data_IF_147113548636
#
_entry.id   IF_147113548636
#
_cell.length_a   1.000
_cell.length_b   1.000
_cell.length_c   1.000
_cell.angle_alpha   90.00
_cell.angle_beta   90.00
_cell.angle_gamma   90.00
#
_symmetry.space_group_name_H-M   'P 1'
#
loop_
_entity.id
_entity.type
_entity.pdbx_description
1 polymer ?
#
# COMPACT_ATOMS: atom_id res chain seq x y z
N UNK A 1 3.31 5.50 -15.62
CA UNK A 1 3.31 6.66 -15.40
C UNK A 1 2.20 6.66 -13.57
N UNK A 2 3.29 6.95 -12.77
CA UNK A 2 2.25 7.32 -11.36
C UNK A 2 2.55 7.81 -10.62
N UNK A 3 1.68 8.42 -9.84
CA UNK A 3 1.31 9.62 -9.29
C UNK A 3 0.51 9.25 -8.09
N UNK A 4 1.57 9.83 -6.84
CA UNK A 4 1.09 9.63 -5.38
C UNK A 4 0.79 11.35 -4.99
N UNK A 5 -0.18 10.79 -3.66
CA UNK A 5 -0.86 11.74 -2.96
C UNK A 5 -0.35 11.19 -1.45
N UNK A 6 -0.15 12.15 -0.99
CA UNK A 6 0.43 11.65 0.74
C UNK A 6 -0.25 12.41 1.21
N UNK A 7 -1.24 11.92 2.30
CA UNK A 7 -2.04 12.90 3.32
C UNK A 7 -2.15 12.48 4.70
N UNK A 8 -2.39 13.04 5.95
CA UNK A 8 -2.60 12.19 7.29
C UNK A 8 -3.36 12.60 7.33
N UNK A 9 -4.50 11.31 8.41
CA UNK A 9 -5.94 11.76 8.55
C UNK A 9 -5.84 10.40 10.42
N UNK A 10 -6.09 11.26 10.98
CA UNK A 10 -5.73 11.02 12.62
C UNK A 10 -4.41 10.02 12.62
N UNK A 11 -3.63 10.52 12.80
CA UNK A 11 -1.94 9.83 13.28
C UNK A 11 -1.80 8.67 11.77
N UNK A 12 -2.79 8.32 10.43
CA UNK A 12 -2.41 7.66 10.12
C UNK A 12 -2.05 8.29 8.02
N UNK A 13 -0.71 7.93 8.07
CA UNK A 13 -0.13 8.40 6.68
C UNK A 13 -0.91 7.60 5.65
N UNK A 14 -1.56 8.25 4.72
CA UNK A 14 -2.08 7.71 3.45
C UNK A 14 -1.57 7.91 2.13
N UNK A 15 -1.35 6.77 1.62
CA UNK A 15 -0.52 7.06 0.16
C UNK A 15 -1.89 6.60 -0.66
N UNK A 16 -2.38 7.43 -1.31
CA UNK A 16 -3.29 7.55 -2.81
C UNK A 16 -2.75 7.41 -4.04
N UNK A 17 -2.54 6.14 -4.56
CA UNK A 17 -1.49 5.91 -5.77
C UNK A 17 -2.45 5.64 -7.34
N UNK A 18 -2.01 6.37 -7.81
CA UNK A 18 -2.78 6.29 -8.86
C UNK A 18 -1.84 5.91 -10.43
N UNK A 19 -1.94 4.72 -10.95
CA UNK A 19 -1.29 4.33 -12.48
C UNK A 19 -0.98 2.77 -12.14
N UNK A 20 0.69 2.76 -12.29
CA UNK A 20 1.16 1.13 -12.43
C UNK A 20 2.06 1.42 -11.44
N UNK A 21 2.55 0.04 -10.56
CA UNK A 21 3.51 0.02 -9.59
C UNK A 21 4.25 -1.32 -10.12
N UNK A 22 5.73 -0.35 -10.17
CA UNK A 22 6.55 -1.53 -11.47
C UNK A 22 8.37 -1.32 -11.16
N UNK A 23 8.73 -2.00 -12.06
CA UNK A 23 10.02 -1.57 -11.49
C UNK A 23 11.03 -0.31 -11.74
N UNK A 24 10.02 0.33 -12.58
CA UNK A 24 10.47 1.31 -12.50
C UNK A 24 10.00 2.98 -11.82
N UNK A 25 8.40 2.26 -11.40
CA UNK A 25 7.76 3.41 -10.62
C UNK A 25 8.09 3.24 -8.83
N UNK A 26 8.17 1.51 -8.39
CA UNK A 26 8.51 1.26 -7.06
C UNK A 26 9.50 2.12 -6.27
N UNK A 27 10.89 2.56 -6.75
CA UNK A 27 11.55 3.35 -6.21
C UNK A 27 11.01 4.56 -5.47
N UNK A 28 9.92 5.45 -6.44
CA UNK A 28 9.47 6.64 -5.54
C UNK A 28 8.46 6.54 -4.85
N UNK A 29 7.61 5.00 -4.62
CA UNK A 29 6.71 5.12 -3.43
C UNK A 29 7.52 4.13 -2.44
N UNK A 30 8.52 3.99 -2.65
CA UNK A 30 9.93 3.30 -1.37
C UNK A 30 10.54 4.45 -0.84
N UNK A 31 10.64 5.25 -1.45
CA UNK A 31 11.15 6.56 -0.83
C UNK A 31 10.57 7.68 -0.24
N UNK A 32 9.16 7.87 -0.50
CA UNK A 32 7.86 8.30 0.20
C UNK A 32 7.44 7.35 1.44
N UNK A 33 7.77 6.38 1.16
CA UNK A 33 7.40 5.39 2.77
C UNK A 33 8.41 5.93 3.69
N UNK A 34 9.97 6.05 2.89
CA UNK A 34 10.64 5.97 4.11
C UNK A 34 11.08 7.44 4.56
N UNK A 35 10.19 8.46 3.75
CA UNK A 35 10.40 9.96 4.36
C UNK A 35 9.09 10.26 5.69
N UNK A 36 8.25 8.64 5.36
CA UNK A 36 7.06 9.25 6.86
C UNK A 36 7.45 8.46 8.12
N UNK A 37 6.85 9.12 9.17
CA UNK A 37 7.17 8.92 10.13
C UNK A 37 6.03 8.06 11.49
N UNK A 38 4.98 7.96 10.55
CA UNK A 38 3.95 7.73 11.57
C UNK A 38 4.00 6.16 11.32
N UNK A 39 3.17 5.31 12.43
CA UNK A 39 3.19 4.21 13.00
C UNK A 39 2.31 3.08 11.97
N UNK A 40 1.00 3.86 11.47
CA UNK A 40 -0.06 3.50 10.46
C UNK A 40 0.08 3.70 9.45
N UNK A 41 -0.01 3.20 7.92
CA UNK A 41 0.12 3.61 6.90
C UNK A 41 -0.72 2.98 6.13
N UNK A 42 -2.01 3.46 5.28
CA UNK A 42 -2.66 3.10 4.23
C UNK A 42 -2.02 3.28 3.15
N UNK A 43 -2.58 1.97 2.02
CA UNK A 43 -2.16 2.86 0.80
C UNK A 43 -3.29 2.41 -0.10
N UNK A 44 -3.67 3.26 -0.53
CA UNK A 44 -5.28 3.09 -1.30
C UNK A 44 -4.84 3.10 -2.72
N UNK A 45 -4.88 1.45 -3.47
CA UNK A 45 -4.65 1.53 -4.65
C UNK A 45 -5.89 1.34 -5.68
N UNK A 46 -6.79 2.02 -5.27
CA UNK A 46 -8.57 2.26 -6.10
C UNK A 46 -7.69 2.67 -7.54
N UNK A 47 -7.17 2.99 -7.55
CA UNK A 47 -6.60 4.13 -8.96
C UNK A 47 -5.00 2.91 -9.56
N UNK A 48 -5.07 2.44 -8.79
CA UNK A 48 -3.40 1.32 -9.34
C UNK A 48 -4.42 0.47 -10.82
N UNK A 49 -3.67 0.51 -12.38
CA UNK A 49 -4.24 -0.38 -12.82
C UNK A 49 -3.70 -1.84 -12.47
N UNK A 50 -2.20 -1.83 -12.56
CA UNK A 50 -1.42 -2.86 -12.57
C UNK A 50 0.14 -3.04 -11.37
N UNK A 51 0.21 -4.03 -10.61
CA UNK A 51 1.17 -4.28 -9.75
C UNK A 51 2.20 -5.10 -10.78
N UNK A 52 3.10 -4.64 -10.62
CA UNK A 52 4.35 -6.28 -11.24
C UNK A 52 5.22 -6.59 -10.24
N UNK A 53 5.79 -7.85 -10.43
CA UNK A 53 6.86 -8.31 -9.14
C UNK A 53 7.51 -7.38 -8.49
N UNK A 54 8.13 -6.47 -8.94
CA UNK A 54 8.93 -5.55 -8.06
C UNK A 54 7.95 -4.27 -7.46
N UNK A 55 6.41 -4.19 -7.68
CA UNK A 55 5.58 -3.24 -7.17
C UNK A 55 5.29 -4.57 -6.04
N UNK A 56 4.75 -5.69 -6.03
CA UNK A 56 4.95 -6.54 -4.74
C UNK A 56 5.74 -6.70 -3.73
N UNK A 57 6.59 -6.69 -4.01
CA UNK A 57 8.08 -6.84 -3.09
C UNK A 57 8.52 -4.80 -2.71
N UNK A 58 7.90 -4.81 -2.72
CA UNK A 58 8.12 -2.84 -2.21
C UNK A 58 7.42 -3.30 -1.63
N UNK A 59 5.87 -3.80 -1.82
CA UNK A 59 4.64 -3.06 -0.38
C UNK A 59 4.95 -4.32 0.41
N UNK A 60 5.51 -5.16 -0.15
CA UNK A 60 5.76 -6.50 1.35
C UNK A 60 7.24 -6.17 1.92
N UNK A 61 8.00 -5.11 1.50
CA UNK A 61 8.94 -4.38 1.91
C UNK A 61 8.73 -3.10 3.13
N UNK A 62 7.90 -2.77 2.85
CA UNK A 62 6.69 -1.68 3.11
C UNK A 62 6.45 -2.26 4.87
N UNK A 63 5.74 -3.22 4.29
CA UNK A 63 4.74 -3.85 5.91
C UNK A 63 5.61 -4.69 6.64
N UNK A 64 6.97 -5.43 6.44
CA UNK A 64 8.19 -6.28 7.01
C UNK A 64 8.84 -4.89 7.81
N UNK A 65 8.74 -3.40 7.29
CA UNK A 65 9.41 -2.43 8.05
C UNK A 65 8.59 -2.23 9.01
N UNK A 66 6.97 -1.63 8.63
CA UNK A 66 6.08 -1.37 9.75
C UNK A 66 6.05 -2.03 11.23
N UNK A 67 6.12 -3.16 10.50
CA UNK A 67 6.12 -4.80 11.94
C UNK A 67 7.27 -4.74 12.81
N UNK A 68 8.02 -4.30 12.22
CA UNK A 68 9.59 -4.03 12.77
C UNK A 68 9.79 -3.52 13.60
N UNK A 69 8.76 -1.93 13.40
CA UNK A 69 9.05 -0.60 14.39
C UNK A 69 7.60 -0.91 14.90
N UNK A 70 6.71 -1.95 15.42
CA UNK A 70 5.87 -1.84 16.13
C UNK A 70 4.58 -1.23 15.35
N UNK A 71 4.26 -0.97 14.12
CA UNK A 71 3.71 -0.26 13.74
C UNK A 71 2.70 -1.40 12.46
N UNK A 72 1.77 -0.83 11.77
CA UNK A 72 1.11 -1.56 10.60
C UNK A 72 0.45 -0.90 9.63
N UNK A 73 0.62 -1.61 8.49
CA UNK A 73 0.17 -1.21 7.19
C UNK A 73 -0.78 -1.88 6.39
N UNK A 74 -2.34 -1.43 6.14
CA UNK A 74 -3.35 -1.80 5.09
C UNK A 74 -2.88 -1.08 3.85
N UNK A 75 -3.90 -2.05 2.98
CA UNK A 75 -3.92 -1.62 1.45
C UNK A 75 -5.63 -1.78 1.17
N UNK A 76 -6.26 -0.73 0.37
CA UNK A 76 -7.61 -0.70 -0.04
C UNK A 76 -7.56 -0.14 -1.16
N UNK A 77 -8.96 -1.00 -1.57
CA UNK A 77 -9.18 -0.24 -2.72
C UNK A 77 -9.16 -1.29 -4.04
N UNK A 78 -8.72 -2.46 -3.93
CA UNK A 78 -7.69 -3.20 -4.82
C UNK A 78 -8.67 -3.75 -6.03
N UNK A 79 -8.86 -3.30 -7.67
CA UNK A 79 -9.14 -3.44 -8.62
C UNK A 79 -8.88 -5.34 -8.57
N UNK A 80 -10.29 -5.89 -9.43
CA UNK A 80 -10.47 -7.20 -9.22
C UNK A 80 -8.73 -8.03 -9.82
N UNK A 81 -8.66 -7.32 -10.94
CA UNK A 81 -6.67 -7.62 -11.63
C UNK A 81 -6.16 -7.80 -10.49
N UNK A 82 -5.44 -6.63 -9.63
CA UNK A 82 -4.91 -6.37 -8.83
C UNK A 82 -5.09 -7.19 -7.65
N UNK A 83 -6.09 -7.93 -6.95
CA UNK A 83 -6.88 -8.60 -5.90
C UNK A 83 -6.45 -9.81 -6.72
N UNK A 84 -6.43 -10.34 -7.80
CA UNK A 84 -6.16 -11.49 -8.43
C UNK A 84 -4.44 -11.69 -7.93
N UNK A 85 -3.88 -10.71 -8.55
CA UNK A 85 -2.30 -10.62 -8.46
C UNK A 85 -2.00 -11.39 -6.73
N UNK A 86 -2.56 -10.77 -5.84
CA UNK A 86 -2.53 -10.68 -4.42
C UNK A 86 -3.28 -12.31 -4.17
N UNK A 87 -4.03 -12.75 -4.08
CA UNK A 87 -4.52 -13.83 -3.86
C UNK A 87 -3.98 -14.74 -4.61
N UNK A 88 -3.09 -14.97 -6.08
CA UNK A 88 -2.08 -15.93 -6.51
C UNK A 88 -1.15 -15.85 -5.38
N UNK A 89 -0.16 -14.98 -5.06
CA UNK A 89 0.80 -14.78 -4.39
C UNK A 89 0.64 -15.13 -3.30
N UNK A 90 -0.49 -15.53 -2.50
CA UNK A 90 -0.95 -15.87 -1.38
C UNK A 90 -0.51 -14.35 -0.57
N UNK A 91 -0.02 -13.55 -1.08
CA UNK A 91 0.14 -12.03 -0.27
C UNK A 91 -1.22 -11.51 0.41
N UNK A 92 -2.23 -12.02 -0.27
CA UNK A 92 -3.67 -11.16 0.45
C UNK A 92 -4.04 -11.73 1.94
N UNK A 93 -3.17 -12.78 2.36
CA UNK A 93 -3.09 -13.13 4.06
C UNK A 93 -1.93 -12.64 4.57
N UNK A 94 -1.17 -11.48 3.83
CA UNK A 94 -0.55 -11.12 4.97
C UNK A 94 -0.75 -9.48 5.08
N UNK A 95 -1.32 -8.90 4.61
CA UNK A 95 -1.67 -7.33 4.21
C UNK A 95 -3.16 -7.52 4.87
N UNK A 96 -3.74 -6.27 5.87
CA UNK A 96 -5.09 -6.19 5.88
C UNK A 96 -5.88 -5.32 4.47
N UNK A 97 -6.41 -5.99 3.99
CA UNK A 97 -7.00 -5.54 2.93
C UNK A 97 -8.11 -4.90 2.88
N UNK A 98 -9.00 -3.41 2.36
CA UNK A 98 -10.26 -3.20 3.01
C UNK A 98 -10.68 -3.07 1.59
N UNK A 99 -11.74 -3.05 1.52
CA UNK A 99 -12.93 -2.45 -0.26
C UNK A 99 -12.73 -0.86 -0.31
N UNK A 100 -12.29 -0.30 0.22
CA UNK A 100 -11.77 1.17 0.39
C UNK A 100 -11.20 2.07 1.69
N UNK A 101 -11.03 3.36 1.61
CA UNK A 101 -10.16 4.27 2.43
C UNK A 101 -10.46 4.15 3.67
N UNK A 102 -11.69 4.29 3.50
CA UNK A 102 -12.18 4.29 5.26
C UNK A 102 -12.24 3.71 5.73
N UNK A 103 -12.34 1.90 5.39
CA UNK A 103 -13.13 1.05 5.67
C UNK A 103 -11.52 0.45 6.44
N UNK A 104 -10.75 1.13 5.57
CA UNK A 104 -8.88 0.31 6.13
C UNK A 104 -8.48 1.36 7.14
N UNK A 105 -8.90 2.80 7.57
CA UNK A 105 -8.49 4.00 8.31
C UNK A 105 -9.07 3.00 9.68
N UNK A 106 -10.34 2.66 9.26
CA UNK A 106 -10.86 2.01 10.60
C UNK A 106 -10.34 1.23 11.65
N UNK A 107 -10.06 -0.33 10.46
CA UNK A 107 -9.16 -1.37 10.95
C UNK A 107 -8.06 -1.33 11.41
N UNK A 108 -7.12 0.19 10.80
CA UNK A 108 -6.03 0.00 11.11
C UNK A 108 -5.51 0.51 12.58
N UNK A 109 -6.61 1.46 12.61
CA UNK A 109 -6.19 2.12 14.31
C UNK A 109 -6.76 1.32 15.47
#
# INVERSE_FOLDING_TARGET
>A
MMEIKSTQQDGVTVFEVTGEINISTSPELKKLFEKQTSKKVVVDLQKVSYIDSSGLVTLVEMLKKMKAQGGSLGLSGLSDKVRSLFEITKLDKLFVISPNQQEALAKIK
#
